data_IF_391461895949
#
_entry.id   IF_391461895949
#
_cell.length_a   1.000
_cell.length_b   1.000
_cell.length_c   1.000
_cell.angle_alpha   90.00
_cell.angle_beta   90.00
_cell.angle_gamma   90.00
#
_symmetry.space_group_name_H-M   'P 1'
#
loop_
_entity.id
_entity.type
_entity.pdbx_description
1 polymer ?
#
# COMPACT_ATOMS: atom_id res chain seq x y z
N UNK A 1 -17.08 -46.13 42.18
CA UNK A 1 -16.07 -44.87 41.98
C UNK A 1 -16.42 -44.81 40.83
N UNK A 2 -16.67 -43.43 40.76
CA UNK A 2 -16.23 -42.24 39.26
C UNK A 2 -15.48 -42.04 39.32
N UNK A 3 -14.04 -42.50 38.76
CA UNK A 3 -13.05 -41.63 37.87
C UNK A 3 -13.17 -40.24 37.42
N UNK A 4 -12.90 -39.54 37.97
CA UNK A 4 -12.88 -37.82 37.57
C UNK A 4 -11.84 -37.78 36.75
N UNK A 5 -12.11 -38.05 35.51
CA UNK A 5 -10.99 -38.27 33.99
C UNK A 5 -10.73 -36.68 34.43
N UNK A 6 -9.64 -36.17 34.93
CA UNK A 6 -9.40 -34.53 34.66
C UNK A 6 -9.14 -33.75 33.22
N UNK A 7 -9.50 -33.68 32.69
CA UNK A 7 -9.07 -33.49 31.26
C UNK A 7 -8.14 -32.35 31.32
N UNK A 8 -6.73 -32.89 30.65
CA UNK A 8 -5.92 -31.89 31.15
C UNK A 8 -5.61 -30.77 29.24
N UNK A 9 -5.52 -29.69 29.34
CA UNK A 9 -5.32 -28.91 28.56
C UNK A 9 -4.08 -28.02 28.01
N UNK A 10 -3.31 -28.37 26.93
CA UNK A 10 -2.46 -27.69 26.99
C UNK A 10 -1.82 -26.46 25.83
N UNK A 11 -1.87 -25.30 26.01
CA UNK A 11 -1.87 -24.57 24.94
C UNK A 11 -0.83 -24.95 23.82
N UNK A 12 -1.17 -24.44 22.55
CA UNK A 12 -0.68 -24.69 21.44
C UNK A 12 0.47 -23.37 21.40
N UNK A 13 1.68 -23.92 21.19
CA UNK A 13 2.50 -22.79 20.82
C UNK A 13 2.00 -21.64 20.06
N UNK A 14 2.76 -20.12 20.56
CA UNK A 14 2.20 -19.53 19.73
C UNK A 14 2.78 -18.99 18.46
N UNK A 15 3.76 -19.20 18.08
CA UNK A 15 4.30 -19.60 16.74
C UNK A 15 3.35 -20.64 15.66
N UNK A 16 3.27 -21.70 16.43
CA UNK A 16 2.11 -23.05 15.87
C UNK A 16 0.99 -22.01 15.28
N UNK A 17 -0.05 -21.68 16.64
CA UNK A 17 -1.00 -20.88 16.58
C UNK A 17 -1.33 -19.87 15.58
N UNK A 18 -0.36 -18.93 15.25
CA UNK A 18 0.09 -17.70 14.25
C UNK A 18 -0.11 -18.68 12.55
N UNK A 19 0.77 -19.33 12.43
CA UNK A 19 1.49 -20.19 11.37
C UNK A 19 0.21 -20.67 10.70
N UNK A 20 -0.87 -21.79 11.49
CA UNK A 20 -2.19 -21.63 11.41
C UNK A 20 -3.10 -21.03 10.84
N UNK A 21 -3.35 -19.58 11.84
CA UNK A 21 -4.01 -18.75 11.06
C UNK A 21 -3.71 -18.26 9.81
N UNK A 22 -2.43 -17.84 9.34
CA UNK A 22 -1.86 -17.75 8.33
C UNK A 22 -1.89 -18.14 7.02
N UNK A 23 -1.95 -19.71 7.31
CA UNK A 23 -2.28 -20.66 6.42
C UNK A 23 -3.48 -21.06 6.12
N UNK A 24 -4.72 -20.70 6.75
CA UNK A 24 -5.65 -20.96 7.06
C UNK A 24 -6.30 -19.83 5.95
N UNK A 25 -5.83 -18.53 6.24
CA UNK A 25 -6.18 -17.36 5.45
C UNK A 25 -5.41 -17.16 4.09
N UNK A 26 -4.59 -17.94 3.39
CA UNK A 26 -4.46 -18.63 2.41
C UNK A 26 -5.13 -19.12 1.62
N UNK A 27 -5.47 -20.21 2.32
CA UNK A 27 -6.10 -20.91 1.67
C UNK A 27 -7.83 -20.48 1.19
N UNK A 28 -8.12 -19.56 2.31
CA UNK A 28 -9.46 -18.64 2.39
C UNK A 28 -9.15 -17.74 0.75
N UNK A 29 -7.64 -17.07 0.89
CA UNK A 29 -7.41 -16.38 -0.57
C UNK A 29 -7.57 -17.22 -1.53
N UNK A 30 -7.09 -18.54 -1.85
CA UNK A 30 -7.15 -19.28 -3.14
C UNK A 30 -8.38 -19.92 -3.17
N UNK A 31 -9.20 -19.83 -2.47
CA UNK A 31 -10.41 -20.45 -2.43
C UNK A 31 -11.29 -19.31 -3.18
N UNK A 32 -11.53 -18.29 -2.50
CA UNK A 32 -11.97 -17.15 -3.04
C UNK A 32 -11.95 -16.32 -4.80
N UNK A 33 -10.65 -16.79 -4.60
CA UNK A 33 -10.07 -16.43 -5.87
C UNK A 33 -10.40 -17.25 -7.45
N UNK A 34 -10.59 -18.47 -7.11
CA UNK A 34 -11.14 -19.68 -7.93
C UNK A 34 -12.66 -18.96 -8.22
N UNK A 35 -13.62 -19.30 -6.70
CA UNK A 35 -14.66 -19.17 -7.34
C UNK A 35 -15.82 -17.50 -7.65
N UNK A 36 -14.62 -16.36 -7.05
CA UNK A 36 -14.99 -14.80 -7.52
C UNK A 36 -14.56 -15.16 -9.07
N UNK A 37 -15.63 -14.42 -10.06
CA UNK A 37 -14.82 -14.02 -11.09
C UNK A 37 -13.77 -12.92 -11.49
N UNK A 38 -12.79 -13.44 -11.82
CA UNK A 38 -11.68 -12.06 -12.06
C UNK A 38 -12.11 -10.71 -13.07
N UNK A 39 -12.25 -10.45 -11.89
CA UNK A 39 -13.40 -8.94 -12.49
C UNK A 39 -11.65 -7.95 -12.66
N UNK A 40 -11.23 -8.27 -13.73
CA UNK A 40 -10.39 -7.27 -14.20
C UNK A 40 -11.05 -5.72 -15.05
N UNK A 41 -12.18 -5.65 -14.36
CA UNK A 41 -12.87 -4.31 -13.91
C UNK A 41 -11.80 -3.10 -13.91
N UNK A 42 -10.90 -2.50 -14.91
CA UNK A 42 -10.63 -1.61 -14.72
C UNK A 42 -11.29 -0.27 -14.08
N UNK A 43 -11.71 -0.03 -12.80
CA UNK A 43 -12.55 0.55 -12.54
C UNK A 43 -12.35 1.71 -13.21
N UNK A 44 -13.28 2.00 -13.84
CA UNK A 44 -13.37 3.46 -14.64
C UNK A 44 -14.15 4.43 -13.65
N UNK A 45 -13.36 5.06 -13.40
CA UNK A 45 -13.74 6.16 -12.33
C UNK A 45 -13.35 6.58 -11.28
N UNK A 46 -13.98 7.16 -10.19
CA UNK A 46 -13.02 7.60 -8.98
C UNK A 46 -13.46 6.82 -7.75
N UNK A 47 -12.57 6.50 -7.48
CA UNK A 47 -12.78 5.97 -5.85
C UNK A 47 -12.29 6.46 -4.59
N UNK A 48 -13.01 6.36 -3.80
CA UNK A 48 -12.44 7.33 -2.74
C UNK A 48 -12.38 6.57 -1.20
N UNK A 49 -11.22 6.16 -0.92
CA UNK A 49 -10.71 5.68 -0.01
C UNK A 49 -10.55 5.67 1.82
N UNK A 50 -10.98 5.64 2.84
CA UNK A 50 -11.31 5.93 3.97
C UNK A 50 -10.25 4.99 4.81
N UNK A 51 -9.78 5.90 5.79
CA UNK A 51 -9.04 5.55 6.85
C UNK A 51 -7.37 5.16 6.19
N UNK A 52 -6.45 5.61 7.63
CA UNK A 52 -5.40 5.17 6.96
C UNK A 52 -4.45 4.29 6.83
N UNK A 53 -4.92 3.11 7.44
CA UNK A 53 -4.33 1.82 6.89
C UNK A 53 -4.83 1.32 5.74
N UNK A 54 -6.16 1.33 5.02
CA UNK A 54 -6.32 0.84 3.94
C UNK A 54 -5.62 1.93 2.97
N UNK A 55 -5.66 3.27 3.20
CA UNK A 55 -4.86 3.83 1.80
C UNK A 55 -3.44 3.37 2.06
N UNK A 56 -2.91 2.89 2.83
CA UNK A 56 -1.54 2.57 2.91
C UNK A 56 -1.33 1.26 2.77
N UNK A 57 -2.76 0.75 2.53
CA UNK A 57 -2.90 -0.72 2.06
C UNK A 57 -3.01 -0.72 0.31
N UNK A 58 -3.87 -0.04 0.21
CA UNK A 58 -3.88 0.88 -1.32
C UNK A 58 -2.38 0.90 -1.99
N UNK A 59 -1.98 1.55 -1.36
CA UNK A 59 -0.34 2.07 -1.53
C UNK A 59 0.84 1.10 -1.91
N UNK A 60 0.95 0.45 -0.66
CA UNK A 60 1.46 -0.83 -0.89
C UNK A 60 1.26 -1.59 -2.22
N UNK A 61 -0.23 -1.70 -2.64
CA UNK A 61 -1.18 -3.13 -3.71
C UNK A 61 -0.35 -2.42 -4.63
N UNK A 62 -0.79 -1.14 -5.48
CA UNK A 62 -0.02 -0.19 -6.35
C UNK A 62 1.39 -0.29 -6.30
N UNK A 63 1.90 -0.12 -5.41
CA UNK A 63 3.53 0.09 -5.84
C UNK A 63 4.12 -1.45 -6.15
N UNK A 64 3.87 -2.93 -5.91
CA UNK A 64 3.77 -3.60 -6.19
C UNK A 64 3.31 -4.09 -7.02
N UNK A 65 2.33 -3.80 -7.87
CA UNK A 65 1.33 -3.85 -9.10
C UNK A 65 2.62 -3.07 -9.92
N UNK A 66 3.09 -2.21 -10.18
CA UNK A 66 3.28 -1.28 -10.88
C UNK A 66 4.77 -1.94 -11.76
N UNK A 67 4.77 -2.33 -13.10
CA UNK A 67 5.72 -2.45 -13.85
C UNK A 67 6.87 -1.82 -14.40
N UNK A 68 6.67 -0.22 -14.37
CA UNK A 68 7.66 0.89 -15.05
C UNK A 68 8.48 1.83 -14.45
N UNK A 69 7.41 2.54 -13.70
CA UNK A 69 7.96 3.75 -12.53
C UNK A 69 6.74 4.02 -11.45
N UNK A 70 7.49 4.52 -10.55
CA UNK A 70 6.91 5.00 -9.47
C UNK A 70 7.23 6.20 -9.16
N UNK A 71 6.43 7.20 -8.67
CA UNK A 71 6.50 9.08 -8.42
C UNK A 71 5.56 8.73 -6.74
N UNK A 72 5.79 8.60 -5.84
CA UNK A 72 5.70 9.29 -4.98
C UNK A 72 6.46 10.49 -3.89
N UNK A 73 5.01 10.71 -3.55
CA UNK A 73 5.31 11.83 -3.05
C UNK A 73 4.52 11.88 -1.22
N UNK A 74 4.95 12.17 0.09
CA UNK A 74 3.99 11.58 1.40
C UNK A 74 5.04 12.28 2.18
N UNK A 75 4.31 12.00 3.50
CA UNK A 75 4.69 12.58 5.03
C UNK A 75 6.31 11.54 5.07
N UNK A 76 7.32 11.85 6.14
CA UNK A 76 8.21 10.25 6.55
C UNK A 76 7.55 9.50 7.08
N UNK A 77 7.10 9.83 7.67
CA UNK A 77 6.57 8.21 8.20
C UNK A 77 5.85 6.85 7.29
N UNK A 78 4.75 8.01 6.44
CA UNK A 78 4.09 6.86 4.73
C UNK A 78 5.42 6.60 3.86
N UNK A 79 6.12 7.14 4.09
CA UNK A 79 7.42 7.24 3.21
C UNK A 79 7.76 6.16 3.67
N UNK A 80 8.23 5.66 5.02
CA UNK A 80 8.73 4.80 5.48
C UNK A 80 7.87 3.42 5.88
N UNK A 81 6.78 3.65 5.94
CA UNK A 81 5.76 2.53 6.05
C UNK A 81 5.76 1.66 4.52
N UNK A 82 6.08 2.50 3.81
CA UNK A 82 6.23 2.20 2.07
C UNK A 82 7.74 1.73 1.70
N UNK A 83 8.72 1.83 2.80
CA UNK A 83 10.09 1.02 2.46
C UNK A 83 10.24 -0.26 1.57
N UNK A 84 9.60 -1.12 2.33
CA UNK A 84 9.31 -2.51 1.73
C UNK A 84 9.22 -2.83 0.11
N UNK A 85 8.53 -2.11 0.10
CA UNK A 85 7.14 -2.10 -1.69
C UNK A 85 8.53 -1.41 -2.46
N UNK A 86 8.91 -0.22 -2.00
CA UNK A 86 9.78 0.69 -2.97
C UNK A 86 10.86 0.35 -3.20
N UNK A 87 11.44 -0.57 -2.46
CA UNK A 87 12.69 -1.56 -1.87
C UNK A 87 12.93 -2.75 -3.30
N UNK A 88 11.47 -3.32 -3.04
CA UNK A 88 11.53 -4.34 -4.02
C UNK A 88 11.19 -3.58 -5.25
N UNK A 89 10.15 -2.42 -5.37
CA UNK A 89 10.03 -1.84 -6.83
C UNK A 89 11.59 -1.30 -7.91
N UNK A 90 12.68 -1.03 -6.49
CA UNK A 90 14.00 -0.49 -7.39
C UNK A 90 14.75 -1.77 -7.73
N UNK A 91 14.66 -3.09 -6.64
CA UNK A 91 14.94 -4.22 -7.31
C UNK A 91 14.43 -4.63 -8.59
N UNK A 92 13.01 -4.50 -8.63
CA UNK A 92 12.86 -5.27 -9.87
C UNK A 92 13.20 -4.04 -11.29
N UNK A 93 14.00 -2.89 -11.22
CA UNK A 93 14.83 -1.98 -11.91
C UNK A 93 13.47 -1.00 -12.14
N UNK A 94 12.44 -1.04 -11.39
CA UNK A 94 11.58 -0.08 -11.60
C UNK A 94 12.13 1.55 -11.58
N UNK A 95 12.27 2.64 -12.13
CA UNK A 95 12.03 3.72 -11.62
C UNK A 95 11.54 4.29 -10.85
N UNK A 96 12.12 4.70 -9.50
CA UNK A 96 11.26 5.08 -8.69
C UNK A 96 12.20 6.74 -7.88
N UNK A 97 11.03 7.43 -7.90
CA UNK A 97 10.92 8.41 -7.36
C UNK A 97 10.24 8.94 -5.99
N UNK A 98 11.14 9.45 -5.35
CA UNK A 98 10.44 9.67 -3.92
C UNK A 98 10.71 11.57 -3.31
N UNK A 99 9.69 11.98 -3.47
CA UNK A 99 9.94 13.54 -2.93
C UNK A 99 9.10 13.44 -1.24
N UNK A 100 9.81 14.40 0.02
CA UNK A 100 9.69 13.76 1.24
C UNK A 100 10.81 15.07 1.74
N UNK A 101 9.87 15.42 3.12
CA UNK A 101 10.68 16.49 3.71
C UNK A 101 11.63 16.01 4.78
N UNK A 102 11.90 15.17 5.07
CA UNK A 102 13.20 14.68 5.68
C UNK A 102 14.13 14.07 4.85
N UNK A 103 15.76 14.26 5.59
CA UNK A 103 17.11 12.97 5.03
C UNK A 103 16.21 11.40 4.84
N UNK A 104 15.87 10.80 3.56
CA UNK A 104 15.38 9.33 3.75
C UNK A 104 16.62 9.22 2.34
N UNK A 105 17.10 7.80 2.78
CA UNK A 105 18.12 7.10 1.51
C UNK A 105 17.49 5.77 1.50
N UNK A 106 17.45 5.32 0.12
CA UNK A 106 16.88 4.57 -0.61
C UNK A 106 17.90 4.32 -1.89
N UNK A 107 18.93 3.43 -2.20
CA UNK A 107 19.91 2.99 -3.07
C UNK A 107 18.98 2.53 -4.46
N UNK A 108 19.30 3.47 -5.51
CA UNK A 108 18.90 3.23 -6.78
C UNK A 108 17.25 3.99 -6.97
N UNK A 109 16.99 5.10 -6.01
CA UNK A 109 15.75 5.63 -6.18
C UNK A 109 16.58 7.13 -6.49
N UNK A 110 15.47 8.12 -6.95
CA UNK A 110 15.72 9.44 -7.21
C UNK A 110 15.06 10.12 -5.74
N UNK A 111 15.21 10.66 -5.05
CA UNK A 111 15.14 11.39 -3.83
C UNK A 111 15.34 13.01 -4.01
N UNK A 112 13.82 13.24 -3.93
CA UNK A 112 13.60 14.99 -3.85
C UNK A 112 13.03 15.42 -2.37
N UNK A 113 13.73 16.44 -2.11
CA UNK A 113 13.02 17.27 -0.67
C UNK A 113 12.92 18.42 -1.21
N UNK A 114 11.35 18.49 -0.42
CA UNK A 114 10.17 19.57 -0.54
C UNK A 114 9.72 19.83 0.56
N UNK A 115 9.34 21.06 1.06
CA UNK A 115 8.65 21.36 2.21
C UNK A 115 7.06 20.93 1.76
N UNK A 116 6.77 20.40 2.38
CA UNK A 116 5.19 19.77 2.34
C UNK A 116 3.97 20.19 3.34
N UNK A 117 3.06 20.03 3.08
CA UNK A 117 1.71 20.19 4.05
C UNK A 117 1.63 18.60 4.66
N UNK A 118 1.47 18.76 6.32
CA UNK A 118 2.29 17.65 6.54
C UNK A 118 1.00 16.34 7.33
N UNK A 119 0.40 16.24 6.06
CA UNK A 119 -0.39 15.32 5.60
C UNK A 119 -0.67 14.67 4.37
N UNK A 120 -0.29 15.68 3.08
CA UNK A 120 -0.54 15.13 1.79
C UNK A 120 0.29 13.84 1.81
N UNK A 121 -0.60 13.08 0.98
CA UNK A 121 0.25 12.02 -0.04
C UNK A 121 -0.28 12.08 -1.40
N UNK A 122 0.61 11.42 -2.31
CA UNK A 122 0.60 11.59 -3.97
C UNK A 122 1.49 10.29 -4.33
N UNK A 123 0.64 9.63 -4.96
CA UNK A 123 1.09 8.54 -5.97
C UNK A 123 1.10 8.50 -7.51
N UNK A 124 1.61 7.88 -8.00
CA UNK A 124 1.52 8.14 -9.52
C UNK A 124 2.86 6.42 -10.03
N UNK A 125 1.65 5.79 -10.88
CA UNK A 125 2.06 4.36 -10.61
C UNK A 125 2.21 4.30 -12.17
N UNK A 126 2.91 3.91 -13.13
CA UNK A 126 3.28 3.81 -14.53
C UNK A 126 2.65 4.54 -15.32
N UNK A 127 2.55 5.36 -14.68
CA UNK A 127 1.89 7.03 -15.56
C UNK A 127 0.49 6.41 -15.91
N UNK A 128 -0.25 5.47 -15.50
CA UNK A 128 -1.66 5.09 -15.16
C UNK A 128 -2.67 4.89 -14.23
N UNK A 129 -2.05 5.05 -13.09
CA UNK A 129 -2.88 5.12 -12.18
C UNK A 129 -2.36 6.14 -11.29
N UNK A 130 -3.24 6.89 -10.48
CA UNK A 130 -3.03 7.87 -9.44
C UNK A 130 -4.10 7.34 -8.03
N UNK A 131 -2.96 7.92 -6.63
CA UNK A 131 -4.02 7.61 -5.88
C UNK A 131 -3.40 9.56 -5.37
N UNK A 132 -4.43 10.42 -4.20
CA UNK A 132 -3.86 11.23 -3.68
C UNK A 132 -5.00 11.65 -2.62
N UNK A 133 -4.37 12.46 -1.93
CA UNK A 133 -5.32 12.75 -0.39
C UNK A 133 -4.09 13.00 0.90
N UNK A 134 -4.97 12.71 1.80
CA UNK A 134 -4.53 13.24 3.05
C UNK A 134 -4.52 12.31 4.22
N UNK A 135 -3.57 12.07 4.71
CA UNK A 135 -3.11 10.65 5.81
C UNK A 135 -2.93 11.67 7.01
N UNK A 136 -4.24 12.16 7.52
CA UNK A 136 -3.71 12.74 9.18
C UNK A 136 -4.21 11.62 10.31
N UNK A 137 -3.64 11.89 11.13
CA UNK A 137 -3.70 11.32 12.85
C UNK A 137 -5.24 11.41 12.77
N UNK A 138 -5.71 9.44 12.90
CA UNK A 138 -7.21 9.25 12.85
C UNK A 138 -7.88 9.12 11.90
N UNK A 139 -9.45 8.83 12.12
CA UNK A 139 -10.24 8.08 11.28
C UNK A 139 -10.69 9.58 10.33
N UNK A 140 -10.09 10.50 9.85
CA UNK A 140 -10.55 11.49 9.08
C UNK A 140 -9.60 11.50 7.42
N UNK A 141 -8.87 10.53 7.76
CA UNK A 141 -7.79 10.22 6.09
C UNK A 141 -8.49 9.62 5.14
N UNK A 142 -8.51 10.70 3.36
CA UNK A 142 -9.22 10.07 2.76
C UNK A 142 -8.28 10.19 1.41
N UNK A 143 -8.61 9.18 0.26
CA UNK A 143 -7.96 9.35 -0.19
C UNK A 143 -8.19 8.86 -1.93
N UNK A 144 -8.34 9.94 -2.65
CA UNK A 144 -8.86 9.39 -4.38
C UNK A 144 -8.00 8.61 -4.86
N UNK A 145 -8.24 7.63 -5.44
CA UNK A 145 -7.74 7.11 -6.72
C UNK A 145 -8.19 6.21 -7.84
N UNK A 146 -7.63 7.01 -8.99
CA UNK A 146 -8.13 6.50 -10.19
C UNK A 146 -7.15 6.21 -11.38
N UNK A 147 -7.69 5.61 -12.08
CA UNK A 147 -7.14 5.11 -13.63
C UNK A 147 -7.47 5.74 -14.84
N UNK A 148 -8.09 7.47 -14.61
CA UNK A 148 -8.55 8.31 -15.54
C UNK A 148 -7.65 9.06 -15.88
N UNK A 149 -6.83 8.76 -17.08
CA UNK A 149 -5.33 9.77 -18.20
C UNK A 149 -6.13 11.37 -17.63
N UNK A 150 -6.86 11.64 -17.73
CA UNK A 150 -7.24 13.33 -17.24
C UNK A 150 -6.42 13.73 -15.81
N UNK A 151 -6.88 12.64 -15.10
CA UNK A 151 -6.19 12.84 -13.49
C UNK A 151 -4.79 12.62 -13.11
N UNK A 152 -4.65 11.62 -14.40
CA UNK A 152 -3.08 11.05 -14.32
C UNK A 152 -2.13 12.41 -14.64
N UNK A 153 -2.81 12.89 -15.68
CA UNK A 153 -2.29 14.05 -16.39
C UNK A 153 -1.43 15.32 -15.60
N UNK A 154 -3.13 15.64 -14.84
CA UNK A 154 -3.00 16.88 -14.01
C UNK A 154 -2.06 16.70 -12.78
N UNK A 155 -1.42 15.42 -12.47
CA UNK A 155 -0.73 15.27 -11.49
C UNK A 155 0.51 14.97 -11.66
N UNK A 156 0.83 14.45 -12.93
CA UNK A 156 2.24 15.20 -13.63
C UNK A 156 2.88 16.47 -13.88
N UNK A 157 1.90 16.99 -14.14
CA UNK A 157 1.57 18.81 -14.38
C UNK A 157 2.33 18.89 -13.21
N UNK A 158 1.42 18.86 -11.64
CA UNK A 158 1.60 19.30 -10.57
C UNK A 158 3.13 18.91 -10.23
N UNK A 159 3.56 17.90 -10.48
CA UNK A 159 5.03 17.32 -10.16
C UNK A 159 6.32 17.66 -10.58
N UNK A 160 5.87 18.13 -11.96
CA UNK A 160 7.15 18.76 -12.70
C UNK A 160 6.97 20.36 -11.77
N UNK A 161 6.43 20.87 -11.63
CA UNK A 161 6.29 22.24 -11.15
C UNK A 161 6.82 22.49 -9.37
N UNK A 162 6.95 21.46 -8.57
CA UNK A 162 7.34 20.64 -7.34
C UNK A 162 8.99 20.70 -6.94
#
# INVERSE_FOLDING_TARGET
MLEDKATRYTPVPLDEFCENRVRRLQELKEELLRELPSTSQSVDGYITIKGATEIINKLKNTIVKAKARIYVSATDSAIEALRGELTEAVGRGLKVVIITGRPFVLEGAIIYYAHKPNSQIRLIADSQEVLTGDLADGSNSTCLYSSKQNLVDLFKDALKNE
#
